data_IF_117606240080
#
_entry.id   IF_117606240080
#
_cell.length_a   1.000
_cell.length_b   1.000
_cell.length_c   1.000
_cell.angle_alpha   90.00
_cell.angle_beta   90.00
_cell.angle_gamma   90.00
#
_symmetry.space_group_name_H-M   'P 1'
#
loop_
_entity.id
_entity.type
_entity.pdbx_description
1 polymer ?
#
# COMPACT_ATOMS: atom_id res chain seq x y z
N UNK A 1 10.12 18.65 -2.43
CA UNK A 1 11.59 19.01 -2.79
C UNK A 1 11.23 20.45 -1.99
N UNK A 2 12.47 20.85 -1.78
CA UNK A 2 12.18 22.62 -1.14
C UNK A 2 12.63 23.26 -2.86
N UNK A 3 12.45 24.34 -3.26
CA UNK A 3 12.38 24.80 -4.67
C UNK A 3 13.19 26.05 -4.19
N UNK A 4 13.65 26.49 -3.07
CA UNK A 4 14.50 27.68 -2.76
C UNK A 4 16.05 26.15 -2.31
N UNK A 5 16.24 25.11 -2.63
CA UNK A 5 17.51 24.30 -2.42
C UNK A 5 18.32 23.82 -3.20
N UNK A 6 18.71 24.67 -4.04
CA UNK A 6 19.32 24.58 -6.19
C UNK A 6 20.57 25.04 -6.32
N UNK A 7 21.51 25.47 -5.18
CA UNK A 7 22.58 25.66 -5.10
C UNK A 7 23.43 24.65 -4.42
N UNK A 8 23.45 23.91 -3.69
CA UNK A 8 24.05 22.71 -3.15
C UNK A 8 24.86 21.77 -4.31
N UNK A 9 26.04 22.07 -4.69
CA UNK A 9 26.30 20.82 -5.63
C UNK A 9 26.59 19.60 -4.94
N UNK A 10 26.16 18.92 -5.22
CA UNK A 10 26.04 17.65 -4.62
C UNK A 10 26.98 16.76 -5.25
N UNK A 11 27.75 15.67 -5.22
CA UNK A 11 28.63 14.45 -6.19
C UNK A 11 27.70 13.75 -6.43
N UNK A 12 27.52 13.59 -7.79
CA UNK A 12 26.83 12.84 -8.95
C UNK A 12 26.86 11.31 -8.58
N UNK A 13 26.02 10.84 -7.74
CA UNK A 13 25.98 9.52 -7.40
C UNK A 13 25.09 9.03 -8.06
N UNK A 14 25.29 7.67 -8.97
CA UNK A 14 24.24 6.94 -9.57
C UNK A 14 23.75 6.24 -8.88
N UNK A 15 21.92 5.71 -8.95
CA UNK A 15 21.08 5.13 -8.52
C UNK A 15 21.45 3.94 -8.37
N UNK A 16 21.52 3.24 -6.75
CA UNK A 16 22.11 2.21 -6.42
C UNK A 16 20.72 0.91 -7.38
N UNK A 17 20.86 0.42 -7.78
CA UNK A 17 19.66 -0.66 -8.31
C UNK A 17 18.64 -1.64 -6.79
N UNK A 18 17.69 -1.63 -6.31
CA UNK A 18 16.90 -1.51 -5.53
C UNK A 18 17.25 -3.20 -4.89
N UNK A 19 17.59 -3.98 -6.19
CA UNK A 19 17.81 -5.26 -6.06
C UNK A 19 19.00 -5.61 -5.76
N UNK A 20 19.88 -4.73 -5.81
CA UNK A 20 21.25 -5.03 -5.12
C UNK A 20 21.58 -4.27 -3.57
N UNK A 21 20.90 -3.50 -3.03
CA UNK A 21 20.38 -2.31 -2.27
C UNK A 21 20.05 -4.02 -0.96
N UNK A 22 18.97 -5.06 -1.29
CA UNK A 22 18.59 -5.90 -0.84
C UNK A 22 19.11 -7.10 -1.16
N UNK A 23 20.19 -7.86 -0.40
CA UNK A 23 21.02 -8.19 -0.34
C UNK A 23 20.78 -10.11 -0.44
N UNK A 24 19.00 -9.94 0.28
CA UNK A 24 17.93 -11.31 0.28
C UNK A 24 17.24 -11.00 -1.32
N UNK A 25 16.74 -12.08 -1.22
CA UNK A 25 15.60 -11.97 -2.62
C UNK A 25 13.93 -11.68 -2.04
N UNK A 26 14.06 -10.33 -1.78
CA UNK A 26 12.52 -9.87 -1.13
C UNK A 26 11.99 -10.40 -3.05
N UNK A 27 10.60 -10.35 -2.27
CA UNK A 27 9.63 -10.60 -3.51
C UNK A 27 9.41 -9.12 -4.65
N UNK A 28 9.31 -9.57 -5.97
CA UNK A 28 9.13 -8.83 -6.89
C UNK A 28 8.26 -6.99 -6.33
N UNK A 29 7.08 -7.87 -5.61
CA UNK A 29 6.11 -6.70 -5.29
C UNK A 29 6.28 -5.56 -4.15
N UNK A 30 7.28 -6.12 -2.93
CA UNK A 30 7.92 -5.32 -2.49
C UNK A 30 8.70 -4.75 -2.77
N UNK A 31 10.00 -5.06 -3.61
CA UNK A 31 10.52 -4.31 -4.15
C UNK A 31 9.91 -3.15 -4.93
N UNK A 32 8.73 -3.19 -5.83
CA UNK A 32 7.48 -2.38 -6.68
C UNK A 32 7.66 -1.71 -5.39
N UNK A 33 6.71 -1.85 -4.75
CA UNK A 33 6.32 -0.72 -3.38
C UNK A 33 6.89 0.05 -2.94
N UNK A 34 8.38 -0.57 -2.41
CA UNK A 34 9.17 0.55 -1.86
C UNK A 34 9.52 1.37 -2.86
N UNK A 35 9.79 0.70 -3.93
CA UNK A 35 10.22 1.92 -5.33
C UNK A 35 9.57 3.05 -5.27
N UNK A 36 8.05 2.88 -5.19
CA UNK A 36 6.61 3.87 -4.76
C UNK A 36 6.83 4.83 -3.77
N UNK A 37 7.42 3.92 -2.63
CA UNK A 37 7.11 5.13 -1.56
C UNK A 37 8.55 5.93 -1.60
N UNK A 38 9.55 5.27 -1.80
CA UNK A 38 10.70 6.27 -2.28
C UNK A 38 11.59 7.14 -3.35
N UNK A 39 10.41 8.10 -3.40
CA UNK A 39 10.30 9.11 -4.63
C UNK A 39 10.74 10.32 -3.76
N UNK A 40 11.56 11.08 -4.71
CA UNK A 40 12.36 12.29 -4.21
C UNK A 40 11.03 13.35 -4.60
N UNK A 41 10.31 13.16 -5.49
CA UNK A 41 9.23 14.07 -5.85
C UNK A 41 8.25 13.74 -5.21
N UNK A 42 7.81 14.51 -3.88
CA UNK A 42 6.53 14.15 -3.51
C UNK A 42 5.13 13.57 -4.00
N UNK A 43 4.99 14.29 -5.31
CA UNK A 43 3.66 14.13 -5.89
C UNK A 43 3.75 12.72 -6.93
N UNK A 44 4.61 11.82 -7.06
CA UNK A 44 5.04 10.59 -7.34
C UNK A 44 4.88 9.37 -6.27
N UNK A 45 5.33 10.20 -4.88
CA UNK A 45 4.59 8.78 -4.12
C UNK A 45 3.22 8.21 -4.18
N UNK A 46 3.12 6.99 -3.93
CA UNK A 46 2.18 6.36 -3.73
C UNK A 46 1.61 7.14 -2.52
N UNK A 47 0.13 7.27 -2.73
CA UNK A 47 -0.86 7.37 -2.07
C UNK A 47 -1.18 6.33 -0.43
N UNK A 48 -1.62 6.41 0.75
CA UNK A 48 -1.38 4.97 1.59
C UNK A 48 -3.02 4.47 0.91
N UNK A 49 -4.08 4.74 0.34
CA UNK A 49 -4.94 3.86 -0.51
C UNK A 49 -4.26 3.15 -1.64
N UNK A 50 -3.90 3.74 -2.41
CA UNK A 50 -3.11 3.33 -3.29
C UNK A 50 -2.30 2.01 -2.88
N UNK A 51 -1.41 2.38 -1.73
CA UNK A 51 -0.37 1.53 -0.81
C UNK A 51 -1.41 0.22 -0.47
N UNK A 52 -2.04 0.53 0.39
CA UNK A 52 -2.94 -0.43 0.82
C UNK A 52 -3.45 -1.50 -0.47
N UNK A 53 -3.85 -0.95 -1.74
CA UNK A 53 -4.69 -1.94 -2.42
C UNK A 53 -3.36 -2.56 -3.43
N UNK A 54 -1.90 -2.10 -3.10
CA UNK A 54 -1.21 -3.03 -3.65
C UNK A 54 -1.20 -4.47 -4.29
N UNK A 55 -0.39 -4.96 -4.85
CA UNK A 55 -0.39 -6.82 -4.56
C UNK A 55 0.43 -7.40 -3.69
N UNK A 56 1.20 -6.68 -3.16
CA UNK A 56 1.91 -7.12 -1.90
C UNK A 56 1.42 -7.43 -0.46
N UNK A 57 0.09 -7.09 -0.52
CA UNK A 57 -0.56 -7.25 0.25
C UNK A 57 -2.10 -7.66 -0.05
N UNK A 58 -2.06 -8.38 -1.15
CA UNK A 58 -2.83 -9.17 -1.88
C UNK A 58 -3.04 -10.66 -0.94
N UNK A 59 -2.11 -11.11 -0.36
CA UNK A 59 -2.21 -12.28 0.43
C UNK A 59 -3.18 -12.10 1.76
N UNK A 60 -2.95 -10.52 2.49
CA UNK A 60 -4.38 -10.89 3.20
C UNK A 60 -5.33 -10.44 3.02
N UNK A 61 -5.43 -10.36 1.55
CA UNK A 61 -7.29 -10.65 1.11
C UNK A 61 -7.55 -12.06 0.89
N UNK A 62 -7.06 -12.77 0.78
CA UNK A 62 -6.99 -14.30 0.77
C UNK A 62 -8.02 -15.11 2.51
N UNK A 63 -8.89 -15.03 1.98
CA UNK A 63 -10.10 -15.77 3.24
C UNK A 63 -9.22 -16.98 3.88
N UNK A 64 -7.87 -17.15 3.53
CA UNK A 64 -7.66 -18.81 3.81
C UNK A 64 -6.56 -18.28 4.14
N UNK A 65 -6.39 -17.21 4.50
CA UNK A 65 -4.85 -16.83 5.26
C UNK A 65 -4.68 -16.83 6.93
N UNK A 66 -3.80 -16.89 7.16
CA UNK A 66 -3.80 -16.96 8.96
C UNK A 66 -2.13 -16.30 9.16
N UNK A 67 -1.90 -16.09 10.65
CA UNK A 67 -0.91 -15.69 11.19
C UNK A 67 -0.13 -16.94 11.20
N UNK A 68 1.48 -16.56 11.14
CA UNK A 68 2.13 -18.09 11.61
C UNK A 68 1.60 -18.93 12.48
N UNK A 69 1.12 -18.55 13.48
CA UNK A 69 0.55 -19.58 14.77
C UNK A 69 -0.65 -20.14 14.71
N UNK A 70 -1.05 -20.12 13.15
CA UNK A 70 -2.48 -20.58 12.96
C UNK A 70 -3.90 -19.57 13.30
N UNK A 71 -3.66 -18.52 13.91
CA UNK A 71 -4.60 -18.17 14.48
C UNK A 71 -4.98 -17.12 12.79
N UNK A 72 -6.50 -16.83 13.00
CA UNK A 72 -7.11 -15.58 11.94
C UNK A 72 -6.09 -13.93 12.24
N UNK A 73 -6.67 -13.74 11.08
CA UNK A 73 -6.15 -12.19 10.62
C UNK A 73 -6.82 -11.01 11.95
N UNK A 74 -6.70 -10.21 12.42
CA UNK A 74 -6.92 -9.41 12.83
C UNK A 74 -8.09 -8.72 11.52
N UNK A 75 -8.91 -7.91 12.21
CA UNK A 75 -9.89 -6.87 11.47
C UNK A 75 -9.02 -6.37 10.40
N UNK A 76 -8.71 -6.22 9.53
CA UNK A 76 -8.56 -5.89 8.39
C UNK A 76 -9.07 -4.40 7.48
N UNK A 77 -9.81 -5.27 7.49
CA UNK A 77 -11.65 -4.47 6.54
C UNK A 77 -12.28 -3.63 6.90
N UNK A 78 -12.06 -3.16 8.44
CA UNK A 78 -13.38 -2.33 8.98
C UNK A 78 -12.78 -1.16 8.83
N UNK A 79 -13.03 -0.47 7.68
CA UNK A 79 -12.90 1.07 7.31
C UNK A 79 -13.87 1.43 7.90
N UNK A 80 -13.62 2.82 8.43
CA UNK A 80 -14.56 3.99 9.03
C UNK A 80 -15.26 4.99 7.43
N UNK A 81 -16.33 5.44 8.11
CA UNK A 81 -16.46 6.39 6.74
C UNK A 81 -15.85 7.22 7.09
N UNK A 82 -15.23 7.93 7.59
CA UNK A 82 -14.30 9.05 7.38
C UNK A 82 -13.05 8.63 6.58
N UNK A 83 -12.48 7.53 6.72
CA UNK A 83 -11.58 6.55 6.35
C UNK A 83 -12.01 6.63 4.85
N UNK A 84 -13.01 6.47 4.16
CA UNK A 84 -13.54 5.56 2.67
C UNK A 84 -13.95 7.29 2.08
N UNK A 85 -13.96 8.64 2.79
CA UNK A 85 -14.35 9.54 2.48
C UNK A 85 -13.42 10.25 1.40
N UNK A 86 -14.44 10.67 0.67
CA UNK A 86 -13.40 10.95 -1.13
C UNK A 86 -13.15 10.15 -1.66
N UNK A 87 -13.23 8.87 -1.07
CA UNK A 87 -12.58 7.89 -2.19
C UNK A 87 -13.26 7.20 -3.06
N UNK A 88 -13.38 6.63 -4.09
CA UNK A 88 -14.17 6.17 -5.32
C UNK A 88 -14.72 4.82 -5.30
N UNK A 89 -15.99 4.85 -5.16
CA UNK A 89 -16.69 3.72 -4.98
C UNK A 89 -15.87 2.14 -5.67
N UNK A 90 -15.06 2.42 -6.96
CA UNK A 90 -15.00 1.36 -7.70
C UNK A 90 -13.42 0.91 -6.59
N UNK A 91 -12.65 1.74 -6.12
CA UNK A 91 -11.53 1.90 -5.13
C UNK A 91 -11.83 1.51 -3.94
N UNK A 92 -12.83 1.65 -3.31
CA UNK A 92 -13.04 1.03 -2.24
C UNK A 92 -13.70 -0.51 -2.33
N UNK A 93 -14.47 -1.09 -3.67
CA UNK A 93 -14.74 -2.39 -3.91
C UNK A 93 -13.58 -3.15 -3.77
N UNK A 94 -12.19 -2.74 -4.49
CA UNK A 94 -11.17 -2.93 -4.69
C UNK A 94 -10.44 -3.01 -3.60
N UNK A 95 -10.33 -2.49 -2.42
CA UNK A 95 -10.04 -2.26 -1.04
C UNK A 95 -10.80 -3.50 0.05
N UNK A 96 -11.76 -3.30 -0.61
CA UNK A 96 -12.66 -4.58 0.56
C UNK A 96 -12.81 -5.28 -0.20
N UNK A 97 -12.25 -6.82 0.01
CA UNK A 97 -12.67 -7.60 -0.15
C UNK A 97 -14.13 -8.38 -0.35
N UNK A 98 -14.94 -8.97 -1.04
CA UNK A 98 -16.40 -9.46 -1.39
C UNK A 98 -16.50 -10.29 0.64
N UNK A 99 -15.69 -11.28 0.91
CA UNK A 99 -15.52 -11.96 1.96
C UNK A 99 -16.18 -11.23 3.19
N UNK A 100 -15.00 -9.67 3.09
CA UNK A 100 -15.36 -8.69 4.15
C UNK A 100 -15.93 -7.61 4.36
N UNK A 101 -16.75 -7.71 3.04
CA UNK A 101 -18.11 -6.53 3.16
C UNK A 101 -19.41 -6.41 4.00
N UNK A 102 -19.14 -7.63 5.07
CA UNK A 102 -20.25 -7.59 5.93
C UNK A 102 -19.35 -7.33 7.29
N UNK A 103 -18.11 -7.21 7.34
CA UNK A 103 -17.01 -6.67 8.49
C UNK A 103 -17.56 -4.74 8.13
N UNK A 104 -18.00 -4.45 7.27
CA UNK A 104 -17.56 -2.81 6.77
C UNK A 104 -18.95 -2.60 6.83
N UNK A 105 -19.75 -2.20 8.00
CA UNK A 105 -20.61 -1.65 8.28
C UNK A 105 -21.06 -0.09 7.53
N UNK A 106 -20.51 0.17 6.78
CA UNK A 106 -20.71 1.15 5.90
C UNK A 106 -21.29 0.91 4.60
N UNK A 107 -20.74 -0.14 4.25
CA UNK A 107 -20.70 -1.12 2.88
C UNK A 107 -21.70 -1.98 3.16
N UNK A 108 -22.06 -2.96 4.67
CA UNK A 108 -23.13 -3.51 4.82
C UNK A 108 -24.58 -3.14 4.56
N UNK A 109 -24.65 -1.36 4.92
CA UNK A 109 -25.49 -0.45 4.86
C UNK A 109 -26.36 -0.16 3.64
N UNK A 110 -25.09 -0.69 2.47
CA UNK A 110 -25.61 -0.47 0.94
C UNK A 110 -25.83 -1.31 0.09
N UNK A 111 -25.53 -2.75 0.52
CA UNK A 111 -25.63 -4.05 -0.10
C UNK A 111 -27.06 -4.90 0.28
#
# INVERSE_FOLDING_TARGET
MNPNYTEFKFPQIKAHPWHKVFQKKLPPEAMDLVSRFLQYSPDLRCTAMEACMHPFFDELRDPNTRLPNGHPLPPLFNFRSQELNGIPPEVVERLVPEHARRQNLFMALRT
#
